data_IF_700210025084
#
_entry.id   IF_700210025084
#
_cell.length_a   1.000
_cell.length_b   1.000
_cell.length_c   1.000
_cell.angle_alpha   90.00
_cell.angle_beta   90.00
_cell.angle_gamma   90.00
#
_symmetry.space_group_name_H-M   'P 1'
#
loop_
_entity.id
_entity.type
_entity.pdbx_description
1 polymer ?
#
# COMPACT_ATOMS: atom_id res chain seq x y z
N UNK A 1 -14.44 21.78 13.45
CA UNK A 1 -14.22 20.81 13.04
C UNK A 1 -13.95 21.26 11.50
N UNK A 2 -14.30 21.61 10.39
CA UNK A 2 -14.15 22.12 9.32
C UNK A 2 -13.32 23.28 9.44
N UNK A 3 -13.99 24.54 10.14
CA UNK A 3 -13.46 25.64 9.99
C UNK A 3 -11.46 25.24 10.54
N UNK A 4 -11.34 24.37 11.48
CA UNK A 4 -9.70 24.04 12.22
C UNK A 4 -9.20 23.37 10.81
N UNK A 5 -9.76 22.58 9.87
CA UNK A 5 -9.41 21.53 8.80
C UNK A 5 -8.55 23.27 7.71
N UNK A 6 -9.88 23.99 7.59
CA UNK A 6 -9.61 25.09 6.20
C UNK A 6 -8.19 26.11 7.11
N UNK A 7 -8.26 26.05 8.37
CA UNK A 7 -7.61 26.70 9.28
C UNK A 7 -5.92 26.17 9.04
N UNK A 8 -6.01 24.59 9.43
CA UNK A 8 -4.66 24.21 9.18
C UNK A 8 -4.30 23.66 7.92
N UNK A 9 -4.98 23.62 6.84
CA UNK A 9 -4.34 23.44 5.45
C UNK A 9 -4.16 24.62 5.03
N UNK A 10 -4.46 25.89 5.04
CA UNK A 10 -4.00 27.45 5.06
C UNK A 10 -2.64 27.57 5.73
N UNK A 11 -2.46 27.10 6.50
CA UNK A 11 -1.19 27.32 7.61
C UNK A 11 -0.16 26.34 6.79
N UNK A 12 -0.68 25.36 6.37
CA UNK A 12 0.75 24.26 5.80
C UNK A 12 0.76 24.34 4.79
N UNK A 13 -0.31 25.04 3.47
CA UNK A 13 -0.12 24.78 2.14
C UNK A 13 0.23 26.71 1.47
N UNK A 14 -0.56 27.28 2.63
CA UNK A 14 -0.17 29.12 2.37
C UNK A 14 -0.80 29.15 1.51
N UNK A 15 -2.45 28.36 0.87
CA UNK A 15 -3.39 28.72 -0.63
C UNK A 15 -4.67 28.56 0.34
N UNK A 16 -5.52 29.12 0.04
CA UNK A 16 -7.14 29.16 0.48
C UNK A 16 -7.21 28.12 0.23
N UNK A 17 -8.34 27.30 0.89
CA UNK A 17 -8.83 25.65 0.66
C UNK A 17 -10.24 25.73 0.76
N UNK A 18 -11.14 25.67 -0.10
CA UNK A 18 -12.90 25.21 0.49
C UNK A 18 -12.46 23.73 0.73
N UNK A 19 -13.38 23.70 2.16
CA UNK A 19 -13.40 22.08 2.17
C UNK A 19 -14.76 21.62 2.43
N UNK A 20 -15.30 21.24 1.77
CA UNK A 20 -16.78 19.98 1.77
C UNK A 20 -16.88 18.66 2.16
N UNK A 21 -17.83 18.44 3.27
CA UNK A 21 -17.76 17.05 3.85
C UNK A 21 -18.97 16.94 2.51
N UNK A 22 -18.64 15.31 2.26
CA UNK A 22 -19.54 14.72 1.42
C UNK A 22 -20.73 13.65 2.73
N UNK A 23 -21.76 13.58 1.95
CA UNK A 23 -22.43 12.95 2.67
C UNK A 23 -22.90 11.82 1.82
N UNK A 24 -22.18 11.36 0.87
CA UNK A 24 -22.24 9.99 0.45
C UNK A 24 -21.30 8.68 1.16
N UNK A 25 -21.75 7.69 1.52
CA UNK A 25 -21.19 6.73 1.81
C UNK A 25 -19.59 6.87 0.86
N UNK A 26 -18.51 6.87 1.40
CA UNK A 26 -17.50 6.95 0.80
C UNK A 26 -17.17 5.51 0.01
N UNK A 27 -16.29 5.18 -0.89
CA UNK A 27 -15.33 4.41 -1.87
C UNK A 27 -15.13 3.51 -0.56
N UNK A 28 -15.08 1.89 -1.26
CA UNK A 28 -13.98 1.17 0.13
C UNK A 28 -12.46 1.67 0.33
N UNK A 29 -12.55 1.83 1.50
CA UNK A 29 -10.74 2.55 2.17
C UNK A 29 -10.03 1.55 1.48
N UNK A 30 -8.64 2.06 1.35
CA UNK A 30 -7.51 1.46 1.12
C UNK A 30 -7.31 0.58 2.22
N UNK A 31 -7.34 0.03 3.58
CA UNK A 31 -7.22 -0.75 4.23
C UNK A 31 -8.82 -1.97 4.06
N UNK A 32 -10.06 -1.69 3.59
CA UNK A 32 -11.01 -2.83 3.62
C UNK A 32 -10.50 -3.32 1.50
N UNK A 33 -10.32 -2.56 0.80
CA UNK A 33 -9.62 -2.46 -0.28
C UNK A 33 -8.15 -3.72 -0.16
N UNK A 34 -7.55 -3.81 0.71
CA UNK A 34 -6.32 -4.53 0.84
C UNK A 34 -7.35 -6.05 1.97
N UNK A 35 -8.11 -6.03 2.80
CA UNK A 35 -8.54 -7.10 2.98
C UNK A 35 -9.33 -8.05 2.61
N UNK A 36 -10.52 -7.06 1.36
CA UNK A 36 -11.26 -8.08 0.31
C UNK A 36 -10.03 -8.68 -0.57
N UNK A 37 -9.06 -7.98 -1.16
CA UNK A 37 -7.82 -8.59 -1.70
C UNK A 37 -7.15 -9.88 -1.51
N UNK A 38 -7.18 -9.68 0.06
CA UNK A 38 -6.57 -10.87 0.86
C UNK A 38 -7.44 -11.97 0.62
N UNK A 39 -8.98 -11.84 1.10
CA UNK A 39 -9.91 -12.96 1.55
C UNK A 39 -9.85 -13.09 -0.18
N UNK A 40 -10.25 -12.29 -1.01
CA UNK A 40 -10.37 -12.76 -2.37
C UNK A 40 -8.75 -14.21 -2.68
N UNK A 41 -7.90 -13.20 -2.85
CA UNK A 41 -6.75 -14.40 -2.74
C UNK A 41 -6.93 -16.16 -1.95
N UNK A 42 -7.30 -16.09 -0.59
CA UNK A 42 -7.42 -17.22 0.08
C UNK A 42 -8.79 -18.10 -0.75
N UNK A 43 -9.57 -17.22 -1.17
CA UNK A 43 -10.94 -18.22 -1.66
C UNK A 43 -10.58 -18.37 -3.10
N UNK A 44 -9.73 -18.11 -3.77
CA UNK A 44 -9.39 -18.60 -5.10
C UNK A 44 -8.14 -19.85 -4.78
N UNK A 45 -7.32 -19.33 -3.82
CA UNK A 45 -6.31 -20.68 -3.78
C UNK A 45 -7.01 -22.09 -3.07
N UNK A 46 -8.17 -22.04 -2.06
CA UNK A 46 -8.95 -22.72 -1.84
C UNK A 46 -9.62 -23.18 -2.99
N UNK A 47 -9.62 -22.61 -3.63
CA UNK A 47 -11.21 -23.43 -5.00
C UNK A 47 -10.28 -23.93 -5.88
N UNK A 48 -8.70 -23.76 -5.77
CA UNK A 48 -7.98 -24.44 -6.94
C UNK A 48 -8.29 -26.21 -6.50
N UNK A 49 -8.14 -26.98 -6.94
CA UNK A 49 -8.59 -28.07 -7.20
C UNK A 49 -7.27 -28.90 -6.92
N UNK A 50 -6.30 -28.65 -6.84
CA UNK A 50 -4.64 -29.32 -6.48
C UNK A 50 -4.94 -29.17 -5.41
N UNK A 51 -5.15 -27.58 -4.19
CA UNK A 51 -5.16 -27.16 -3.08
C UNK A 51 -6.04 -27.97 -2.16
N UNK A 52 -7.51 -28.26 -2.72
CA UNK A 52 -8.30 -28.77 -2.05
C UNK A 52 -8.35 -30.51 -2.36
N UNK A 53 -7.35 -31.11 -2.56
CA UNK A 53 -6.59 -32.17 -2.70
C UNK A 53 -5.88 -33.01 -1.65
N UNK A 54 -4.76 -31.77 -1.56
CA UNK A 54 -4.04 -31.86 -0.81
C UNK A 54 -4.36 -31.21 0.39
N UNK A 55 -5.54 -30.71 0.70
CA UNK A 55 -6.25 -30.59 2.11
C UNK A 55 -7.34 -32.02 2.79
N UNK A 56 -7.55 -32.18 1.41
CA UNK A 56 -8.49 -33.39 1.64
C UNK A 56 -7.47 -34.83 2.07
N UNK A 57 -6.58 -34.92 1.41
CA UNK A 57 -5.38 -36.03 1.84
C UNK A 57 -4.72 -35.68 2.93
N UNK A 58 -4.76 -34.26 3.72
CA UNK A 58 -4.12 -33.81 4.78
C UNK A 58 -5.13 -33.28 5.86
N UNK A 59 -5.99 -34.51 6.72
CA UNK A 59 -6.66 -33.61 7.22
C UNK A 59 -5.88 -32.54 8.50
N UNK A 60 -5.66 -31.60 8.64
CA UNK A 60 -5.31 -30.68 9.62
C UNK A 60 -4.01 -29.69 9.21
N UNK A 61 -4.06 -29.59 7.77
CA UNK A 61 -3.33 -29.11 6.88
C UNK A 61 -3.83 -27.41 6.85
N UNK A 62 -3.74 -26.31 6.56
CA UNK A 62 -4.12 -24.67 6.90
C UNK A 62 -3.37 -24.12 5.57
N UNK A 63 -4.05 -23.50 4.92
CA UNK A 63 -3.50 -22.20 4.24
C UNK A 63 -2.93 -21.03 5.22
N UNK A 64 -1.46 -20.92 5.42
CA UNK A 64 -1.03 -19.77 5.88
C UNK A 64 -0.59 -18.21 5.24
N UNK A 65 -0.76 -18.37 4.05
CA UNK A 65 -0.14 -17.62 3.68
C UNK A 65 -0.62 -17.76 1.69
N UNK A 66 -0.93 -16.63 1.38
CA UNK A 66 -1.25 -16.45 -0.23
C UNK A 66 -0.24 -15.45 -0.56
N UNK A 67 0.49 -16.14 -1.84
CA UNK A 67 1.48 -14.84 -2.86
C UNK A 67 1.61 -15.11 -4.26
N UNK A 68 0.73 -14.20 -4.80
CA UNK A 68 0.20 -14.27 -5.87
C UNK A 68 1.73 -13.31 -7.03
N UNK A 69 2.45 -14.05 -7.79
CA UNK A 69 3.58 -13.36 -8.03
C UNK A 69 3.22 -12.74 -9.24
N UNK A 70 2.84 -11.82 -8.83
CA UNK A 70 2.45 -10.48 -9.70
C UNK A 70 2.91 -9.46 -9.04
N UNK A 71 4.07 -8.95 -8.98
CA UNK A 71 5.02 -7.83 -9.04
C UNK A 71 6.44 -8.56 -9.41
N UNK A 72 6.80 -7.83 -10.81
CA UNK A 72 8.53 -7.62 -10.66
C UNK A 72 8.90 -7.21 -9.28
N UNK A 73 10.03 -8.34 -8.94
CA UNK A 73 10.86 -7.79 -7.94
C UNK A 73 11.50 -6.45 -8.16
N UNK A 74 11.07 -5.11 -7.55
CA UNK A 74 12.38 -4.42 -8.04
C UNK A 74 13.71 -5.03 -7.81
N UNK A 75 14.43 -5.69 -8.38
CA UNK A 75 15.79 -5.74 -8.07
C UNK A 75 16.30 -4.70 -7.44
N UNK A 76 16.56 -4.29 -6.22
CA UNK A 76 17.43 -3.48 -5.74
C UNK A 76 18.61 -3.60 -7.19
N UNK A 77 19.08 -2.61 -7.40
CA UNK A 77 20.03 -2.09 -8.30
C UNK A 77 20.69 -1.20 -7.96
N UNK A 78 21.25 -1.70 -6.94
CA UNK A 78 22.60 -1.21 -6.43
C UNK A 78 23.00 -0.26 -7.43
N UNK A 79 23.06 1.27 -7.91
CA UNK A 79 23.46 1.54 -9.11
C UNK A 79 23.16 3.36 -8.13
N UNK A 80 24.52 3.51 -7.72
CA UNK A 80 25.46 4.28 -7.77
C UNK A 80 25.05 5.72 -7.64
N UNK A 81 24.74 6.37 -6.41
CA UNK A 81 25.12 7.25 -5.97
C UNK A 81 26.43 8.22 -6.49
N UNK A 82 26.13 9.47 -7.43
CA UNK A 82 27.51 9.74 -7.65
C UNK A 82 28.34 10.58 -6.11
N UNK A 83 29.08 10.19 -5.64
CA UNK A 83 29.41 11.48 -4.56
C UNK A 83 29.85 12.65 -5.08
N UNK A 84 29.04 13.63 -5.20
CA UNK A 84 29.30 14.92 -5.29
C UNK A 84 30.93 15.60 -4.26
N UNK A 85 32.23 15.70 -4.84
CA UNK A 85 33.11 15.92 -3.94
C UNK A 85 32.92 17.79 -3.25
N UNK A 86 32.51 17.54 -1.70
CA UNK A 86 32.13 18.78 -1.67
C UNK A 86 33.49 19.95 -1.37
N UNK A 87 32.81 20.90 -2.44
CA UNK A 87 33.47 21.74 -2.83
C UNK A 87 33.41 22.93 -1.77
N UNK A 88 34.40 22.41 -0.66
CA UNK A 88 34.57 23.28 0.57
C UNK A 88 36.02 24.04 0.03
N UNK A 89 35.44 25.25 0.96
CA UNK A 89 36.74 26.73 0.77
C UNK A 89 37.47 27.05 -0.84
N UNK A 90 37.48 28.66 -1.06
CA UNK A 90 38.48 29.68 -0.37
C UNK A 90 37.64 30.71 -0.36
N UNK A 91 37.54 31.94 0.49
CA UNK A 91 37.47 32.99 0.40
C UNK A 91 38.80 33.73 -0.17
N UNK A 92 38.42 34.45 -1.14
CA UNK A 92 39.25 35.54 -1.55
C UNK A 92 38.68 36.72 -2.02
#
# INVERSE_FOLDING_TARGET
>A
LLNDLTAKLRAWTGRNWLVSLSKEDGGQTLAEMETTKRENAFLDAKSDPTVAAILARFPGAKIIDVRIPDMPEVEEAEADLPVEPAADDDEI
#
